data_IF_432878400224
#
_entry.id   IF_432878400224
#
_cell.length_a   1.000
_cell.length_b   1.000
_cell.length_c   1.000
_cell.angle_alpha   90.00
_cell.angle_beta   90.00
_cell.angle_gamma   90.00
#
_symmetry.space_group_name_H-M   'P 1'
#
loop_
_entity.id
_entity.type
_entity.pdbx_description
1 polymer ?
#
# COMPACT_ATOMS: atom_id res chain seq x y z
N UNK A 1 -38.94 42.18 43.08
CA UNK A 1 -37.73 41.66 42.67
C UNK A 1 -38.10 40.45 43.42
N UNK A 2 -37.64 39.51 42.63
CA UNK A 2 -37.28 38.32 42.88
C UNK A 2 -37.56 37.16 41.56
N UNK A 3 -36.99 36.32 40.62
CA UNK A 3 -36.60 36.03 39.30
C UNK A 3 -36.69 34.33 38.94
N UNK A 4 -37.75 34.05 38.01
CA UNK A 4 -37.81 32.86 37.40
C UNK A 4 -36.99 31.76 37.06
N UNK A 5 -37.64 30.41 37.90
CA UNK A 5 -36.45 29.42 37.58
C UNK A 5 -36.99 28.71 36.65
N UNK A 6 -36.25 28.68 35.16
CA UNK A 6 -36.29 27.70 34.07
C UNK A 6 -35.56 26.24 34.54
N UNK A 7 -36.15 25.25 34.98
CA UNK A 7 -35.63 23.40 34.99
C UNK A 7 -35.39 23.23 33.77
N UNK A 8 -33.67 23.57 33.56
CA UNK A 8 -33.18 22.90 32.53
C UNK A 8 -32.66 21.41 33.06
N UNK A 9 -33.48 20.35 32.12
CA UNK A 9 -32.66 19.02 32.34
C UNK A 9 -31.37 18.62 31.82
N UNK A 10 -30.55 18.94 33.12
CA UNK A 10 -28.95 18.49 32.44
C UNK A 10 -29.08 17.25 32.20
N UNK A 11 -28.63 17.46 31.11
CA UNK A 11 -27.91 15.96 30.39
C UNK A 11 -26.78 15.50 30.77
N UNK A 12 -27.03 14.18 31.68
CA UNK A 12 -25.84 13.93 32.60
C UNK A 12 -24.84 12.95 31.20
N UNK A 13 -23.59 13.34 31.35
CA UNK A 13 -22.15 12.76 30.77
C UNK A 13 -22.02 11.52 30.43
N UNK A 14 -22.43 11.23 29.37
CA UNK A 14 -22.59 9.45 29.27
C UNK A 14 -21.35 9.14 29.42
N UNK A 15 -20.76 8.62 30.75
CA UNK A 15 -19.45 8.21 31.61
C UNK A 15 -19.08 7.37 30.35
N UNK A 16 -18.18 7.44 29.78
CA UNK A 16 -16.93 6.64 28.81
C UNK A 16 -16.95 5.42 29.42
N UNK A 17 -17.31 4.31 28.69
CA UNK A 17 -16.95 2.84 29.35
C UNK A 17 -15.50 2.25 29.86
N UNK A 18 -15.32 2.54 30.92
CA UNK A 18 -13.38 2.25 31.23
C UNK A 18 -13.07 1.12 30.98
N UNK A 19 -12.30 0.83 30.03
CA UNK A 19 -11.33 -0.18 29.32
C UNK A 19 -10.69 -0.50 30.60
N UNK A 20 -10.57 -2.07 30.98
CA UNK A 20 -9.58 -2.17 31.35
C UNK A 20 -8.18 -2.43 31.43
N UNK A 21 -6.94 -2.29 32.12
CA UNK A 21 -5.67 -1.86 31.67
C UNK A 21 -4.77 -2.73 32.77
N UNK A 22 -5.44 -4.43 32.89
CA UNK A 22 -4.64 -5.30 33.41
C UNK A 22 -3.51 -5.99 32.07
N UNK A 23 -2.82 -6.26 32.43
CA UNK A 23 -1.81 -6.77 31.69
C UNK A 23 -2.13 -7.41 30.46
N UNK A 24 -1.86 -7.56 28.84
CA UNK A 24 -2.31 -8.49 28.01
C UNK A 24 -1.46 -10.03 28.28
N UNK A 25 -2.26 -10.83 28.02
CA UNK A 25 -1.48 -11.99 28.73
C UNK A 25 -0.57 -13.02 26.98
N UNK A 26 -1.15 -12.26 26.30
CA UNK A 26 -0.36 -12.55 25.08
C UNK A 26 0.08 -10.73 24.75
N UNK A 27 1.12 -10.26 24.39
CA UNK A 27 1.87 -9.37 23.95
C UNK A 27 2.04 -9.24 22.32
N UNK A 28 1.76 -8.05 21.43
CA UNK A 28 2.06 -8.54 19.91
C UNK A 28 3.49 -8.06 19.89
N UNK A 29 4.19 -9.17 19.05
CA UNK A 29 5.63 -9.33 18.36
C UNK A 29 5.48 -8.68 16.92
N UNK A 30 6.83 -8.32 16.70
CA UNK A 30 6.64 -7.88 15.29
C UNK A 30 6.79 -9.00 14.72
N UNK A 31 7.09 -10.17 15.03
CA UNK A 31 6.57 -11.11 13.91
C UNK A 31 5.23 -11.42 13.79
N UNK A 32 4.48 -11.47 14.92
CA UNK A 32 3.09 -11.86 14.55
C UNK A 32 2.72 -10.27 13.46
N UNK A 33 2.65 -9.37 13.49
CA UNK A 33 2.19 -8.26 12.66
C UNK A 33 3.13 -8.24 11.27
N UNK A 34 4.25 -8.96 10.86
CA UNK A 34 5.23 -9.12 9.52
C UNK A 34 4.50 -10.54 9.03
N UNK A 35 3.96 -11.53 9.64
CA UNK A 35 3.26 -12.58 9.68
C UNK A 35 1.57 -12.78 9.05
N UNK A 36 1.26 -11.41 10.08
CA UNK A 36 -0.13 -11.47 9.37
C UNK A 36 -0.50 -10.16 8.41
N UNK A 37 0.81 -9.43 8.08
CA UNK A 37 0.62 -8.44 6.93
C UNK A 37 0.93 -9.12 5.53
N UNK A 38 1.72 -10.36 5.53
CA UNK A 38 2.17 -11.42 4.57
C UNK A 38 1.03 -12.12 4.35
N UNK A 39 -0.09 -12.78 5.45
CA UNK A 39 -1.17 -13.89 5.43
C UNK A 39 -1.80 -12.86 4.58
N UNK A 40 -2.54 -11.61 4.88
CA UNK A 40 -3.43 -10.82 4.53
C UNK A 40 -3.24 -10.49 2.28
N UNK A 41 -2.13 -10.86 2.12
CA UNK A 41 -1.87 -11.01 0.54
C UNK A 41 -2.42 -9.59 -0.18
N UNK A 42 -2.43 -8.79 0.58
CA UNK A 42 -3.26 -7.57 0.14
C UNK A 42 -3.46 -6.76 -1.42
N UNK A 43 -1.85 -6.79 -1.59
CA UNK A 43 -1.19 -6.38 -3.15
C UNK A 43 -1.36 -7.39 -3.79
N UNK A 44 -1.35 -9.25 -3.73
CA UNK A 44 -0.54 -9.98 -4.29
C UNK A 44 -1.85 -9.93 -5.64
N UNK A 45 -1.96 -9.12 -6.70
CA UNK A 45 -2.58 -9.31 -7.83
C UNK A 45 -2.58 -10.89 -8.53
N UNK A 46 -3.57 -11.19 -8.62
CA UNK A 46 -4.06 -12.61 -9.00
C UNK A 46 -3.22 -12.74 -10.47
N UNK A 47 -2.26 -14.07 -10.54
CA UNK A 47 -1.87 -14.22 -11.91
C UNK A 47 -2.63 -14.01 -12.87
N UNK A 48 -2.17 -13.43 -13.92
CA UNK A 48 -2.47 -13.16 -15.71
C UNK A 48 -3.24 -14.80 -15.97
N UNK A 49 -4.70 -14.82 -16.53
CA UNK A 49 -4.93 -16.17 -17.16
C UNK A 49 -3.95 -16.40 -18.21
N UNK A 50 -4.13 -17.82 -18.49
CA UNK A 50 -3.06 -18.54 -19.52
C UNK A 50 -4.14 -18.24 -20.90
N UNK A 51 -3.35 -17.54 -21.62
CA UNK A 51 -3.67 -17.08 -22.93
C UNK A 51 -3.54 -18.22 -23.79
N UNK A 52 -4.14 -18.78 -24.64
CA UNK A 52 -3.95 -19.50 -25.70
C UNK A 52 -4.08 -18.73 -26.81
N UNK A 53 -3.33 -18.77 -27.86
CA UNK A 53 -3.41 -18.09 -29.37
C UNK A 53 -3.90 -18.97 -29.86
N UNK A 54 -4.70 -18.76 -31.00
CA UNK A 54 -5.40 -19.90 -31.99
C UNK A 54 -5.02 -19.36 -33.29
N UNK A 55 -5.38 -18.17 -33.28
CA UNK A 55 -4.49 -17.44 -35.10
C UNK A 55 -3.65 -16.86 -35.27
N UNK A 56 -2.89 -16.54 -36.14
CA UNK A 56 -1.93 -15.95 -36.19
C UNK A 56 -1.83 -14.42 -36.24
N UNK A 57 -3.38 -13.94 -36.75
CA UNK A 57 -3.42 -12.33 -36.09
C UNK A 57 -3.20 -11.99 -34.20
N UNK A 58 -3.86 -13.24 -33.75
CA UNK A 58 -3.23 -12.91 -32.02
C UNK A 58 -2.31 -13.05 -32.30
N UNK A 59 -1.35 -13.70 -32.62
CA UNK A 59 0.60 -14.42 -32.13
C UNK A 59 0.88 -12.98 -33.04
N UNK A 60 0.19 -12.40 -33.84
CA UNK A 60 1.06 -11.20 -33.97
C UNK A 60 1.08 -10.08 -33.14
N UNK A 61 -0.09 -9.64 -32.68
CA UNK A 61 -0.43 -8.85 -31.15
C UNK A 61 0.40 -9.09 -30.01
N UNK A 62 0.16 -10.08 -29.89
CA UNK A 62 0.97 -10.66 -28.69
C UNK A 62 2.37 -10.66 -28.92
N UNK A 63 3.28 -10.70 -30.20
CA UNK A 63 4.78 -10.35 -29.86
C UNK A 63 4.33 -8.58 -30.27
N UNK A 64 4.01 -8.32 -30.86
CA UNK A 64 4.00 -6.74 -30.59
C UNK A 64 3.48 -6.34 -29.31
N UNK A 65 2.86 -6.45 -28.58
CA UNK A 65 2.46 -6.12 -27.00
C UNK A 65 4.02 -6.32 -26.44
N UNK A 66 4.11 -7.73 -26.56
CA UNK A 66 5.75 -8.11 -25.71
C UNK A 66 6.81 -7.24 -26.44
N UNK A 67 6.87 -6.80 -27.42
CA UNK A 67 7.84 -5.98 -27.77
C UNK A 67 8.06 -4.57 -27.38
N UNK A 68 6.75 -4.03 -27.27
CA UNK A 68 6.60 -2.31 -26.62
C UNK A 68 6.35 -2.87 -25.46
N UNK A 69 6.90 -3.46 -24.72
CA UNK A 69 6.78 -4.02 -23.08
C UNK A 69 8.21 -4.00 -23.00
N UNK A 70 9.21 -4.50 -23.97
CA UNK A 70 10.45 -4.57 -23.85
C UNK A 70 11.34 -3.18 -23.95
N UNK A 71 10.78 -2.86 -25.48
CA UNK A 71 11.54 -1.64 -25.52
C UNK A 71 11.06 -0.65 -24.54
N UNK A 72 9.96 -0.31 -24.02
CA UNK A 72 9.70 0.80 -23.15
C UNK A 72 10.35 0.54 -22.03
N UNK A 73 10.73 -0.84 -21.43
CA UNK A 73 11.39 -0.94 -20.40
C UNK A 73 13.22 -0.28 -20.56
N UNK A 74 13.47 -0.81 -21.46
CA UNK A 74 15.00 -0.95 -22.05
C UNK A 74 14.90 1.09 -21.91
N UNK A 75 14.01 1.74 -22.43
CA UNK A 75 14.20 3.30 -22.52
C UNK A 75 13.95 3.54 -21.26
N UNK A 76 13.53 3.46 -20.76
CA UNK A 76 13.21 3.65 -19.00
C UNK A 76 14.51 3.58 -18.48
N UNK A 77 15.35 2.46 -18.37
CA UNK A 77 16.37 2.15 -17.92
C UNK A 77 17.55 2.51 -18.04
N UNK A 78 17.69 3.08 -19.60
CA UNK A 78 18.82 3.91 -20.69
C UNK A 78 18.47 5.69 -19.78
N UNK A 79 17.56 5.94 -19.65
CA UNK A 79 17.77 7.03 -18.61
C UNK A 79 17.88 7.11 -17.13
N UNK A 80 17.64 6.06 -16.41
CA UNK A 80 17.87 5.87 -15.30
C UNK A 80 19.28 5.47 -15.16
N UNK A 81 19.90 5.08 -15.87
CA UNK A 81 21.38 4.46 -15.97
C UNK A 81 21.93 5.84 -16.10
N UNK A 82 21.82 6.97 -17.14
CA UNK A 82 22.46 7.86 -16.92
C UNK A 82 22.28 9.01 -15.95
N UNK A 83 21.38 8.76 -15.51
CA UNK A 83 20.91 10.12 -14.31
C UNK A 83 21.74 9.63 -13.25
N UNK A 84 21.93 8.09 -12.66
CA UNK A 84 23.04 7.28 -11.88
C UNK A 84 24.20 7.44 -11.72
N UNK A 85 24.04 7.40 -12.82
CA UNK A 85 25.76 7.87 -13.59
C UNK A 85 26.47 9.11 -13.12
N UNK A 86 25.51 10.39 -13.58
CA UNK A 86 25.58 11.33 -13.38
C UNK A 86 26.29 11.74 -11.89
N UNK A 87 24.70 11.37 -11.43
CA UNK A 87 24.98 11.75 -9.29
C UNK A 87 26.27 11.25 -8.82
N UNK A 88 26.59 9.74 -9.51
CA UNK A 88 27.90 9.41 -8.75
C UNK A 88 28.67 10.04 -8.99
N UNK A 89 29.25 10.71 -10.28
CA UNK A 89 30.33 11.73 -10.79
C UNK A 89 30.25 12.96 -9.89
N UNK A 90 29.48 13.46 -9.67
CA UNK A 90 29.35 14.85 -9.14
C UNK A 90 29.00 14.60 -7.48
N UNK A 91 29.26 13.08 -6.87
CA UNK A 91 29.83 13.54 -5.40
C UNK A 91 31.15 13.88 -5.10
N UNK A 92 31.42 14.73 -4.11
CA UNK A 92 32.49 14.77 -3.40
C UNK A 92 33.03 13.77 -2.90
N UNK A 93 34.32 13.54 -3.69
CA UNK A 93 35.06 12.39 -2.53
C UNK A 93 35.69 13.38 -1.38
N UNK A 94 35.22 12.83 -0.20
CA UNK A 94 35.36 12.59 1.13
C UNK A 94 37.11 11.91 1.29
#
# INVERSE_FOLDING_TARGET
>A
MAASTSAGKQRVPKVAKVKNKAPAEVQITTEQLLREAKERELELLPPPPQQRITDEEELNDYKLRKRKTFEDNIRKNRSASTGLAQWIERQPAD
#
